data_IF_567877162962
#
_entry.id   IF_567877162962
#
_cell.length_a   1.000
_cell.length_b   1.000
_cell.length_c   1.000
_cell.angle_alpha   90.00
_cell.angle_beta   90.00
_cell.angle_gamma   90.00
#
_symmetry.space_group_name_H-M   'P 1'
#
loop_
_entity.id
_entity.type
_entity.pdbx_description
1 polymer ?
#
# COMPACT_ATOMS: atom_id res chain seq x y z
N UNK A 1 -1.87 20.57 13.85
CA UNK A 1 -0.97 20.55 12.79
C UNK A 1 -0.07 19.55 12.20
N UNK A 2 -0.71 18.23 11.39
CA UNK A 2 0.18 16.88 11.56
C UNK A 2 1.07 17.25 10.21
N UNK A 3 2.71 16.86 10.42
CA UNK A 3 3.41 17.23 9.53
C UNK A 3 3.07 16.05 8.51
N UNK A 4 1.97 15.86 7.73
CA UNK A 4 1.57 14.85 6.65
C UNK A 4 0.82 15.61 5.57
N UNK A 5 0.94 16.87 5.73
CA UNK A 5 0.10 18.38 4.72
C UNK A 5 1.41 18.65 3.40
N UNK A 6 1.93 17.63 2.95
CA UNK A 6 2.97 17.79 1.36
C UNK A 6 1.85 17.48 0.85
N UNK A 7 1.76 18.06 -0.37
CA UNK A 7 1.23 18.24 -1.44
C UNK A 7 0.97 16.71 -2.36
N UNK A 8 0.33 16.17 -1.64
CA UNK A 8 0.29 14.88 -2.07
C UNK A 8 -0.13 14.76 -3.41
N UNK A 9 -1.13 15.76 -3.92
CA UNK A 9 -0.84 15.96 -5.65
C UNK A 9 0.01 15.72 -6.62
N UNK A 10 0.97 16.46 -5.75
CA UNK A 10 2.40 15.88 -6.78
C UNK A 10 2.89 14.57 -6.72
N UNK A 11 3.06 13.85 -7.40
CA UNK A 11 3.40 12.52 -7.28
C UNK A 11 4.94 12.24 -7.39
N UNK A 12 5.64 13.14 -8.16
CA UNK A 12 7.24 13.36 -8.06
C UNK A 12 7.46 13.71 -6.83
N UNK A 13 6.91 14.41 -6.06
CA UNK A 13 7.56 14.98 -4.63
C UNK A 13 7.35 13.78 -3.99
N UNK A 14 6.27 13.38 -3.59
CA UNK A 14 6.16 12.07 -2.87
C UNK A 14 7.06 10.38 -3.24
N UNK A 15 7.06 10.13 -4.22
CA UNK A 15 8.29 9.48 -4.89
C UNK A 15 9.61 10.06 -4.96
N UNK A 16 10.00 10.81 -4.47
CA UNK A 16 11.40 11.57 -4.08
C UNK A 16 11.62 11.25 -2.58
N UNK A 17 10.29 11.99 -1.56
CA UNK A 17 9.96 11.47 -0.19
C UNK A 17 10.35 9.91 0.07
N UNK A 18 10.12 9.12 -0.43
CA UNK A 18 10.14 7.66 -0.34
C UNK A 18 11.46 7.18 -0.75
N UNK A 19 12.38 8.16 -1.88
CA UNK A 19 13.60 7.51 -2.17
C UNK A 19 14.86 8.09 -0.85
N UNK A 20 14.64 8.97 -0.45
CA UNK A 20 15.67 9.87 0.24
C UNK A 20 15.60 9.14 1.86
N UNK A 21 14.70 8.11 2.17
CA UNK A 21 14.33 7.53 3.26
C UNK A 21 14.43 6.11 3.71
N UNK A 22 15.14 5.47 4.58
CA UNK A 22 15.91 4.28 4.59
C UNK A 22 15.55 3.25 4.32
N UNK A 23 15.42 2.07 4.31
CA UNK A 23 14.47 0.64 3.93
C UNK A 23 13.45 0.82 4.76
N UNK A 24 11.97 0.46 4.85
CA UNK A 24 11.39 -0.15 5.60
C UNK A 24 10.23 1.10 6.43
N UNK A 25 10.13 2.16 5.05
CA UNK A 25 9.25 3.50 5.36
C UNK A 25 8.08 3.67 4.63
N UNK A 26 7.00 3.66 4.96
CA UNK A 26 5.81 4.20 4.25
C UNK A 26 5.05 5.07 4.11
N UNK A 27 5.26 5.75 2.66
CA UNK A 27 4.81 7.09 2.74
C UNK A 27 3.17 7.10 2.72
N UNK A 28 2.32 7.70 3.42
CA UNK A 28 0.87 7.59 3.27
C UNK A 28 0.33 8.38 2.47
N UNK A 29 -0.75 7.83 1.49
CA UNK A 29 -1.49 8.42 0.45
C UNK A 29 -2.49 9.04 0.70
N UNK A 30 -2.96 9.84 1.27
CA UNK A 30 -4.34 10.57 1.81
C UNK A 30 -5.13 10.61 0.53
N UNK A 31 -5.05 9.80 -1.06
CA UNK A 31 -5.93 10.48 -1.97
C UNK A 31 -6.79 8.95 -2.35
N UNK A 32 -8.02 9.35 -2.92
CA UNK A 32 -8.33 8.31 -3.91
C UNK A 32 -7.44 6.99 -5.14
N UNK A 33 -7.53 6.13 -4.89
CA UNK A 33 -5.97 5.84 -5.84
C UNK A 33 -6.24 5.95 -6.70
N UNK A 34 -7.88 5.97 -7.92
CA UNK A 34 -8.49 6.50 -8.95
C UNK A 34 -8.20 8.02 -8.86
N UNK A 35 -7.90 8.86 -8.75
CA UNK A 35 -7.95 10.55 -8.40
C UNK A 35 -7.19 10.60 -9.44
N UNK A 36 -7.72 11.84 -10.48
CA UNK A 36 -6.53 12.03 -11.18
C UNK A 36 -5.76 13.13 -10.80
N UNK A 37 -4.52 12.77 -11.91
CA UNK A 37 -3.05 13.36 -11.07
C UNK A 37 -2.35 14.38 -12.95
N UNK A 38 -3.34 14.50 -13.83
CA UNK A 38 -2.71 15.30 -14.77
C UNK A 38 -2.43 14.37 -15.86
N UNK A 39 -0.91 14.76 -15.90
CA UNK A 39 -0.32 13.81 -17.24
C UNK A 39 -0.33 12.42 -16.71
N UNK A 40 -0.38 11.62 -15.48
CA UNK A 40 -0.65 10.57 -15.65
C UNK A 40 -2.29 10.49 -15.18
N UNK A 41 -3.05 9.40 -15.44
CA UNK A 41 -4.30 9.25 -15.51
C UNK A 41 -4.52 9.17 -13.85
N UNK A 42 -4.32 8.83 -12.64
CA UNK A 42 -4.32 8.63 -11.96
C UNK A 42 -3.19 8.11 -10.88
N UNK A 43 -3.17 7.61 -9.14
CA UNK A 43 -2.53 7.17 -8.75
C UNK A 43 -1.75 5.64 -8.74
N UNK A 44 -3.53 5.03 -8.82
CA UNK A 44 -3.26 3.70 -9.47
C UNK A 44 -2.43 2.73 -10.75
N UNK A 45 -2.31 3.75 -11.45
CA UNK A 45 -1.27 3.68 -13.03
C UNK A 45 -0.06 3.65 -12.62
N UNK A 46 0.40 4.79 -11.70
CA UNK A 46 1.81 5.18 -11.50
C UNK A 46 2.28 4.71 -10.48
N UNK A 47 1.68 4.06 -9.20
CA UNK A 47 2.32 2.86 -8.23
C UNK A 47 2.60 1.58 -9.43
N UNK A 48 1.32 1.44 -10.14
CA UNK A 48 1.48 -0.09 -11.39
C UNK A 48 2.84 0.75 -12.34
N UNK A 49 3.11 1.46 -12.58
CA UNK A 49 4.16 1.80 -13.74
C UNK A 49 5.55 1.43 -13.09
N UNK A 50 5.31 1.69 -11.46
CA UNK A 50 6.60 2.20 -10.64
C UNK A 50 6.96 0.51 -10.15
N UNK A 51 5.86 0.26 -10.14
CA UNK A 51 5.96 -1.42 -9.07
C UNK A 51 6.01 -1.23 -7.94
N UNK A 52 5.10 -0.28 -7.43
CA UNK A 52 5.80 -0.28 -6.46
C UNK A 52 4.64 -0.65 -5.11
N UNK A 53 5.28 -1.74 -3.50
CA UNK A 53 4.76 -2.40 -3.23
C UNK A 53 3.64 -1.75 -2.27
N UNK A 54 2.16 -1.96 -2.28
CA UNK A 54 1.38 -1.22 -1.88
C UNK A 54 0.65 -1.63 -1.06
N UNK A 55 0.39 -0.72 -0.27
CA UNK A 55 -0.95 -1.31 0.91
C UNK A 55 -2.25 -0.54 0.90
N UNK A 56 -3.56 -1.20 0.50
CA UNK A 56 -4.29 -0.05 0.89
C UNK A 56 -5.48 0.07 2.33
N UNK A 57 -5.35 0.84 2.40
CA UNK A 57 -6.43 1.38 3.41
C UNK A 57 -7.58 1.38 3.30
N UNK A 58 -8.88 1.14 4.00
CA UNK A 58 -9.93 1.45 3.78
C UNK A 58 -10.07 1.55 4.90
N UNK A 59 -11.17 2.54 5.56
CA UNK A 59 -12.52 2.61 6.32
C UNK A 59 -13.11 1.84 6.51
N UNK A 60 -14.35 1.77 7.63
CA UNK A 60 -15.86 0.91 7.66
C UNK A 60 -16.21 1.51 6.65
N UNK A 61 -16.94 2.80 6.71
CA UNK A 61 -17.36 3.28 5.31
C UNK A 61 -17.49 3.21 4.02
N UNK A 62 -15.68 3.23 3.82
CA UNK A 62 -15.39 2.67 2.35
C UNK A 62 -15.53 1.26 1.57
N UNK A 63 -15.52 0.47 2.72
CA UNK A 63 -15.85 -1.14 2.70
C UNK A 63 -17.40 -1.72 2.70
N UNK A 64 -18.22 -0.29 3.35
CA UNK A 64 -19.75 -0.50 3.44
C UNK A 64 -19.88 -0.34 2.15
N UNK A 65 -19.60 0.78 1.57
CA UNK A 65 -19.68 2.06 0.20
C UNK A 65 -19.38 0.91 -1.27
N UNK A 66 -18.68 -0.21 -1.13
CA UNK A 66 -17.86 -1.14 -2.20
C UNK A 66 -16.61 -0.39 -2.55
N UNK A 67 -16.13 0.29 -2.18
CA UNK A 67 -14.90 0.99 -2.53
C UNK A 67 -13.66 0.24 -2.45
N UNK A 68 -13.63 -0.77 -1.22
CA UNK A 68 -12.39 -1.59 -0.93
C UNK A 68 -12.57 -2.57 -2.50
N UNK A 69 -13.48 -3.40 -3.01
CA UNK A 69 -13.46 -4.07 -4.26
C UNK A 69 -13.07 -3.42 -5.24
N UNK A 70 -13.81 -1.74 -5.58
CA UNK A 70 -13.87 -1.31 -6.80
C UNK A 70 -12.04 -0.85 -7.39
N UNK A 71 -11.22 -0.30 -5.37
CA UNK A 71 -9.91 0.09 -5.17
C UNK A 71 -9.05 -1.59 -5.61
N UNK A 72 -9.22 -2.47 -4.86
CA UNK A 72 -8.81 -3.54 -5.30
C UNK A 72 -8.92 -3.96 -7.16
N UNK A 73 -10.63 -3.86 -7.32
CA UNK A 73 -9.93 -4.10 -9.19
C UNK A 73 -9.14 -3.60 -9.98
N UNK A 74 -9.14 -2.08 -9.47
CA UNK A 74 -8.51 -0.68 -10.00
C UNK A 74 -6.98 -0.90 -10.02
N UNK A 75 -6.20 -1.22 -9.00
CA UNK A 75 -4.88 -1.54 -8.16
C UNK A 75 -4.53 -3.14 -9.34
N UNK A 76 -5.42 -4.06 -9.25
CA UNK A 76 -5.01 -4.84 -10.18
C UNK A 76 -5.34 -4.92 -11.85
N UNK A 77 -6.25 -3.59 -12.03
CA UNK A 77 -5.87 -3.63 -13.32
C UNK A 77 -4.45 -2.99 -14.11
N UNK A 78 -3.99 -2.27 -12.73
CA UNK A 78 -2.65 -1.26 -13.19
C UNK A 78 -1.26 -2.37 -13.04
N UNK A 79 -1.81 -3.53 -12.07
CA UNK A 79 -0.99 -4.53 -11.88
C UNK A 79 0.27 -3.90 -10.63
N UNK A 80 -0.71 -2.84 -10.30
CA UNK A 80 -0.22 -2.39 -8.47
C UNK A 80 0.45 -4.04 -8.00
N UNK A 81 1.36 -4.01 -7.13
CA UNK A 81 1.92 -5.02 -6.79
C UNK A 81 1.62 -4.83 -5.24
N UNK A 82 0.15 -5.05 -4.95
CA UNK A 82 -0.96 -4.97 -3.38
C UNK A 82 -0.33 -6.08 -2.42
N UNK A 83 0.31 -5.48 -1.40
CA UNK A 83 0.69 -6.36 -0.26
C UNK A 83 -0.34 -6.87 0.78
N UNK A 84 -1.32 -5.83 0.24
CA UNK A 84 -2.85 -6.36 0.90
C UNK A 84 -3.31 -5.29 1.56
N UNK A 85 -5.20 -5.25 2.04
CA UNK A 85 -5.58 -4.79 2.74
C UNK A 85 -5.40 -4.45 4.15
N UNK A 86 -5.80 -2.93 4.60
CA UNK A 86 -6.04 -2.88 6.36
C UNK A 86 -7.30 -2.16 6.55
N UNK A 87 -8.36 -2.50 7.20
CA UNK A 87 -9.33 -1.76 8.11
C UNK A 87 -9.38 -0.80 8.98
N UNK A 88 -9.70 0.41 8.30
CA UNK A 88 -9.51 1.62 9.54
C UNK A 88 -10.74 2.05 9.77
N UNK A 89 -10.50 1.77 11.42
CA UNK A 89 -11.77 1.89 11.76
C UNK A 89 -13.06 0.66 11.91
N UNK A 90 -13.91 1.48 12.77
CA UNK A 90 -15.27 0.37 12.58
C UNK A 90 -14.77 -0.76 13.45
N UNK A 91 -15.39 -1.99 14.02
CA UNK A 91 -15.41 -3.33 14.14
C UNK A 91 -14.52 -4.15 12.93
N UNK A 92 -13.55 -4.93 13.84
CA UNK A 92 -12.52 -5.93 12.81
C UNK A 92 -13.82 -7.69 13.30
N UNK A 93 -13.81 -7.98 11.94
CA UNK A 93 -14.82 -9.31 11.98
C UNK A 93 -14.10 -9.96 11.07
N UNK A 94 -12.83 -10.95 11.53
CA UNK A 94 -12.31 -11.48 11.12
C UNK A 94 -12.94 -12.70 9.83
N UNK A 95 -14.50 -12.97 10.35
CA UNK A 95 -14.52 -14.11 9.61
C UNK A 95 -15.65 -13.53 8.70
N UNK A 96 -15.79 -12.37 8.62
CA UNK A 96 -16.65 -11.59 7.79
C UNK A 96 -15.58 -11.15 6.56
N UNK A 97 -14.68 -10.26 6.89
CA UNK A 97 -13.40 -9.89 5.62
C UNK A 97 -12.61 -11.48 5.42
N UNK A 98 -12.72 -12.31 6.05
CA UNK A 98 -12.46 -14.02 4.76
C UNK A 98 -13.51 -13.84 3.56
N UNK A 99 -14.74 -14.06 4.06
CA UNK A 99 -15.95 -14.29 3.16
C UNK A 99 -15.74 -13.15 2.05
N UNK A 100 -15.35 -12.04 2.03
CA UNK A 100 -15.12 -10.97 1.02
C UNK A 100 -14.21 -11.38 0.09
N UNK A 101 -13.26 -12.51 0.27
CA UNK A 101 -12.59 -12.74 -0.90
C UNK A 101 -11.35 -11.74 -0.97
N UNK A 102 -10.95 -10.99 -0.19
CA UNK A 102 -9.97 -9.73 -0.62
C UNK A 102 -9.09 -10.12 0.31
N UNK A 103 -7.94 -9.46 0.15
CA UNK A 103 -6.33 -9.79 0.74
C UNK A 103 -6.22 -9.15 1.77
N UNK A 104 -7.69 -8.87 2.83
CA UNK A 104 -6.90 -8.51 4.59
C UNK A 104 -6.24 -8.91 5.38
N UNK A 105 -5.13 -7.78 5.51
CA UNK A 105 -3.98 -7.98 6.15
C UNK A 105 -4.81 -8.04 7.85
N UNK A 106 -5.32 -6.91 8.52
CA UNK A 106 -5.68 -6.43 9.68
C UNK A 106 -6.59 -5.52 9.57
N UNK A 107 -6.90 -4.63 10.77
CA UNK A 107 -7.72 -4.00 11.17
C UNK A 107 -6.60 -2.94 12.39
N UNK A 108 -6.69 -1.22 11.74
CA UNK A 108 -5.82 -0.29 12.87
C UNK A 108 -7.53 0.35 13.70
N UNK A 109 -7.56 0.80 14.73
CA UNK A 109 -8.45 1.51 15.37
C UNK A 109 -8.06 2.78 14.93
N UNK A 110 -9.58 3.42 15.05
CA UNK A 110 -9.38 4.82 14.40
C UNK A 110 -8.67 5.82 16.05
N UNK A 111 -8.80 5.50 16.76
CA UNK A 111 -8.31 5.81 18.08
C UNK A 111 -6.85 6.25 18.19
N UNK A 112 -6.46 7.18 18.37
CA UNK A 112 -4.98 7.26 18.53
C UNK A 112 -4.43 6.92 19.65
N UNK A 113 -4.78 6.75 20.45
CA UNK A 113 -4.32 6.02 21.78
C UNK A 113 -3.76 4.94 21.75
N UNK A 114 -3.85 3.97 20.46
CA UNK A 114 -3.08 2.66 20.29
C UNK A 114 -1.75 2.83 19.63
N UNK A 115 -0.89 3.54 20.20
CA UNK A 115 0.52 3.98 19.40
C UNK A 115 1.15 2.26 18.53
N UNK A 116 0.72 1.22 19.55
CA UNK A 116 0.65 -0.04 19.74
C UNK A 116 0.52 -0.65 18.29
N UNK A 117 -0.17 -0.53 17.77
CA UNK A 117 -1.07 -0.90 16.42
C UNK A 117 -0.96 -0.41 15.74
N UNK A 118 -0.23 0.86 15.07
CA UNK A 118 0.65 1.41 14.20
C UNK A 118 1.78 0.68 14.25
N UNK A 119 2.53 0.34 15.23
CA UNK A 119 4.36 -0.47 15.33
C UNK A 119 3.88 -1.42 14.59
N UNK A 120 3.04 -2.24 15.51
CA UNK A 120 2.75 -3.38 14.80
C UNK A 120 2.26 -4.12 13.56
N UNK A 121 1.63 -3.00 13.17
CA UNK A 121 1.16 -2.84 11.46
C UNK A 121 2.80 -2.39 10.59
N UNK A 122 3.18 -1.63 11.09
CA UNK A 122 5.16 -1.34 10.38
C UNK A 122 5.80 -2.52 10.56
N UNK A 123 5.68 -3.21 11.25
CA UNK A 123 6.38 -4.69 11.82
C UNK A 123 5.90 -5.51 10.42
N UNK A 124 4.63 -5.88 10.64
CA UNK A 124 3.97 -6.84 9.80
C UNK A 124 4.34 -6.40 8.23
N UNK A 125 4.13 -4.72 7.80
CA UNK A 125 4.49 -5.03 7.08
C UNK A 125 5.76 -5.03 5.98
N UNK A 126 6.67 -4.58 7.19
CA UNK A 126 8.33 -5.01 6.72
C UNK A 126 8.15 -6.37 6.62
N UNK A 127 7.36 -7.42 7.09
CA UNK A 127 8.50 -8.47 7.28
C UNK A 127 7.50 -9.16 5.95
N UNK A 128 6.22 -8.58 6.00
CA UNK A 128 6.14 -9.24 4.21
C UNK A 128 6.84 -8.42 3.23
N UNK A 129 6.44 -7.22 2.97
CA UNK A 129 7.70 -6.21 1.82
C UNK A 129 9.30 -7.06 1.82
N UNK A 130 9.71 -7.92 3.40
CA UNK A 130 11.28 -8.12 3.19
C UNK A 130 11.56 -10.04 2.81
N UNK A 131 9.90 -10.41 2.83
CA UNK A 131 9.81 -11.61 1.93
C UNK A 131 9.34 -11.32 0.79
N UNK A 132 8.96 -10.41 0.34
CA UNK A 132 8.63 -10.15 -1.50
C UNK A 132 9.79 -9.90 -2.08
N UNK A 133 10.65 -9.17 -1.68
CA UNK A 133 11.49 -8.47 -2.10
C UNK A 133 13.09 -9.78 -2.46
N UNK A 134 13.34 -10.27 -1.45
CA UNK A 134 13.31 -11.25 -1.29
C UNK A 134 13.28 -12.47 -2.93
N UNK A 135 11.83 -12.43 -2.79
CA UNK A 135 11.38 -13.22 -3.99
C UNK A 135 11.75 -12.34 -5.16
N UNK A 136 11.73 -11.49 -5.50
CA UNK A 136 11.76 -10.56 -6.38
C UNK A 136 13.30 -10.05 -6.90
N UNK A 137 14.98 -10.72 -6.57
CA UNK A 137 15.83 -10.41 -6.52
C UNK A 137 16.10 -11.39 -8.28
N UNK A 138 16.39 -10.50 -9.03
CA UNK A 138 16.94 -10.98 -10.21
C UNK A 138 18.01 -12.28 -10.09
N UNK A 139 17.63 -12.99 -10.78
CA UNK A 139 18.33 -14.02 -10.66
C UNK A 139 19.77 -13.83 -10.85
N UNK A 140 20.96 -14.46 -10.47
CA UNK A 140 22.03 -13.84 -10.24
C UNK A 140 23.03 -14.20 -12.13
N UNK A 141 23.76 -13.14 -12.60
CA UNK A 141 23.92 -13.27 -14.03
C UNK A 141 24.85 -14.66 -13.98
N UNK A 142 24.90 -15.78 -14.88
CA UNK A 142 25.23 -16.92 -15.01
C UNK A 142 26.73 -15.75 -15.31
N UNK A 143 27.46 -16.62 -14.82
CA UNK A 143 29.06 -16.50 -14.86
C UNK A 143 29.85 -17.22 -16.31
N UNK A 144 29.94 -16.34 -17.36
CA UNK A 144 30.43 -16.61 -18.36
C UNK A 144 31.43 -16.96 -18.42
N UNK A 145 31.97 -18.19 -18.00
CA UNK A 145 33.26 -18.68 -18.24
C UNK A 145 33.72 -17.89 -19.54
N UNK A 146 34.70 -17.16 -19.47
CA UNK A 146 36.18 -16.82 -20.19
C UNK A 146 36.78 -17.86 -21.02
N UNK A 147 37.04 -18.67 -22.03
CA UNK A 147 38.06 -19.73 -22.38
C UNK A 147 38.55 -18.59 -23.42
#
# INVERSE_FOLDING_TARGET
>A
MNAWDSDQRDPQASLLALSAEAPGWLQPLDIDPAQPLGAVECWAELLGAWRLPTCLLCSEADRAAGLARSHWALLRHYRVPLVGMIQWGGDWRPAERRAEGLPWLGHLPSSPADSDALSELRLRLSLITASAVAAAAPPAPASMALH
#
